data_IF_492546695409
#
_entry.id   IF_492546695409
#
_cell.length_a   1.000
_cell.length_b   1.000
_cell.length_c   1.000
_cell.angle_alpha   90.00
_cell.angle_beta   90.00
_cell.angle_gamma   90.00
#
_symmetry.space_group_name_H-M   'P 1'
#
loop_
_entity.id
_entity.type
_entity.pdbx_description
1 polymer ?
#
# COMPACT_ATOMS: atom_id res chain seq x y z
N UNK A 1 15.96 1.67 9.33
CA UNK A 1 14.33 3.14 9.40
C UNK A 1 14.45 2.89 8.02
N UNK A 2 13.31 2.87 7.20
CA UNK A 2 13.35 3.04 5.48
C UNK A 2 13.41 4.67 5.27
N UNK A 3 13.28 4.84 4.52
CA UNK A 3 13.82 6.70 3.82
C UNK A 3 12.08 7.02 3.36
N UNK A 4 11.65 8.24 4.26
CA UNK A 4 10.60 8.20 3.81
C UNK A 4 10.75 9.71 2.56
N UNK A 5 10.09 9.25 1.84
CA UNK A 5 9.38 10.14 0.62
C UNK A 5 8.72 11.27 0.91
N UNK A 6 8.62 12.22 0.34
CA UNK A 6 7.39 13.03 0.36
C UNK A 6 6.08 12.96 -0.65
N UNK A 7 6.65 12.36 -2.34
CA UNK A 7 6.02 11.70 -2.84
C UNK A 7 6.15 10.41 -3.61
N UNK A 8 5.46 10.22 -4.80
CA UNK A 8 6.09 8.34 -5.23
C UNK A 8 6.80 9.25 -6.18
N UNK A 9 8.04 8.33 -6.63
CA UNK A 9 8.88 9.37 -7.29
C UNK A 9 8.98 7.72 -8.30
N UNK A 10 9.28 7.75 -9.90
CA UNK A 10 9.07 7.23 -11.20
C UNK A 10 9.27 5.58 -10.66
N UNK A 11 10.74 5.31 -10.06
CA UNK A 11 10.85 4.23 -9.88
C UNK A 11 9.54 3.41 -9.06
N UNK A 12 9.42 4.11 -7.97
CA UNK A 12 8.44 3.09 -7.04
C UNK A 12 7.05 3.38 -7.72
N UNK A 13 6.57 4.54 -8.77
CA UNK A 13 5.15 4.41 -9.60
C UNK A 13 5.28 2.76 -10.41
N UNK A 14 6.43 2.96 -10.94
CA UNK A 14 6.84 1.48 -12.12
C UNK A 14 6.50 0.34 -11.39
N UNK A 15 7.28 0.38 -10.01
CA UNK A 15 7.71 -1.13 -9.24
C UNK A 15 5.62 -1.02 -8.83
N UNK A 16 4.95 -0.65 -8.45
CA UNK A 16 3.45 -0.33 -7.74
C UNK A 16 2.56 -0.82 -9.30
N UNK A 17 3.00 -0.46 -10.57
CA UNK A 17 2.07 -0.70 -12.01
C UNK A 17 2.12 -2.01 -12.33
N UNK A 18 3.81 -2.83 -11.53
CA UNK A 18 3.62 -3.85 -12.66
C UNK A 18 3.11 -4.73 -11.20
N UNK A 19 2.55 -4.77 -9.89
CA UNK A 19 2.13 -5.91 -9.30
C UNK A 19 0.53 -5.82 -9.62
N UNK A 20 0.25 -7.31 -9.28
CA UNK A 20 -1.01 -7.98 -9.72
C UNK A 20 -1.51 -8.58 -8.71
N UNK A 21 -1.98 -7.79 -7.91
CA UNK A 21 -1.88 -7.94 -6.38
C UNK A 21 -1.61 -6.95 -5.22
N UNK A 22 -2.96 -6.31 -4.84
CA UNK A 22 -2.13 -5.62 -3.61
C UNK A 22 -3.43 -5.38 -2.64
N UNK A 23 -2.97 -5.45 -1.35
CA UNK A 23 -3.56 -5.78 -0.03
C UNK A 23 -4.05 -4.13 0.80
N UNK A 24 -5.38 -4.16 0.68
CA UNK A 24 -5.89 -2.70 1.15
C UNK A 24 -6.13 -3.76 2.67
N UNK A 25 -5.60 -2.23 3.80
CA UNK A 25 -6.33 -2.44 5.16
C UNK A 25 -7.07 -1.34 5.27
N UNK A 26 -8.29 -1.70 5.78
CA UNK A 26 -8.81 -0.37 6.76
C UNK A 26 -8.82 -0.79 7.93
N UNK A 27 -8.90 0.25 8.83
CA UNK A 27 -8.64 -0.04 10.49
C UNK A 27 -9.39 0.89 11.10
N UNK A 28 -10.38 1.08 11.47
CA UNK A 28 -11.42 1.91 12.76
C UNK A 28 -10.19 1.93 14.00
N UNK A 29 -10.87 3.19 15.23
CA UNK A 29 -10.00 3.38 15.80
C UNK A 29 -10.36 2.13 16.67
N UNK A 30 -11.34 1.73 16.93
CA UNK A 30 -11.60 0.84 18.24
C UNK A 30 -12.17 -0.64 18.06
N UNK A 31 -11.54 -1.13 16.34
CA UNK A 31 -11.74 -2.07 15.81
C UNK A 31 -10.76 -3.37 15.53
N UNK A 32 -10.90 -3.88 15.09
CA UNK A 32 -10.64 -5.17 14.07
C UNK A 32 -9.93 -4.30 12.62
N UNK A 33 -8.35 -4.64 12.12
CA UNK A 33 -8.10 -4.58 10.81
C UNK A 33 -9.09 -5.44 9.69
N UNK A 34 -9.77 -4.77 8.49
CA UNK A 34 -10.28 -5.77 8.08
C UNK A 34 -8.86 -5.43 6.80
N UNK A 35 -8.41 -7.04 6.20
CA UNK A 35 -7.20 -6.60 5.38
C UNK A 35 -7.97 -7.48 4.05
N UNK A 36 -7.85 -7.13 3.08
CA UNK A 36 -8.31 -7.66 1.83
C UNK A 36 -7.66 -7.90 0.73
N UNK A 37 -7.13 -8.94 0.03
CA UNK A 37 -6.44 -8.78 -1.34
C UNK A 37 -7.41 -8.07 -2.22
N UNK A 38 -6.76 -7.35 -3.67
CA UNK A 38 -7.12 -6.72 -4.07
C UNK A 38 -6.76 -7.38 -5.78
N UNK A 39 -7.00 -7.70 -6.81
CA UNK A 39 -6.25 -8.12 -7.43
C UNK A 39 -6.92 -7.45 -9.06
#
# INVERSE_FOLDING_TARGET
>A
MGTQLQEINSEIAKFINNQKIFFVATATKDSFINLSPKG
#
